data_IF_215996346987
#
_entry.id   IF_215996346987
#
_cell.length_a   1.000
_cell.length_b   1.000
_cell.length_c   1.000
_cell.angle_alpha   90.00
_cell.angle_beta   90.00
_cell.angle_gamma   90.00
#
_symmetry.space_group_name_H-M   'P 1'
#
loop_
_entity.id
_entity.type
_entity.pdbx_description
1 polymer ?
#
# COMPACT_ATOMS: atom_id res chain seq x y z
N UNK A 1 -0.43 -1.46 19.12
CA UNK A 1 -1.09 -2.36 18.19
C UNK A 1 -0.14 -2.69 17.26
N UNK A 2 -0.35 -3.55 16.18
CA UNK A 2 1.08 -3.61 15.08
C UNK A 2 -0.51 -3.66 14.18
N UNK A 3 0.50 -2.91 13.01
CA UNK A 3 -0.21 -2.97 11.52
C UNK A 3 0.29 -2.93 10.47
N UNK A 4 -0.07 -3.78 9.41
CA UNK A 4 0.86 -3.47 8.35
C UNK A 4 0.06 -3.06 6.79
N UNK A 5 0.64 -2.92 6.21
CA UNK A 5 0.09 -1.45 5.34
C UNK A 5 0.74 -1.85 4.05
N UNK A 6 0.19 -2.03 3.01
CA UNK A 6 0.93 -1.92 1.43
C UNK A 6 0.48 -1.57 0.68
N UNK A 7 0.46 -1.40 -0.34
CA UNK A 7 0.13 -0.79 -2.05
C UNK A 7 -0.49 -1.99 -3.03
N UNK A 8 -1.56 -2.42 -3.38
CA UNK A 8 -1.81 -2.64 -4.38
C UNK A 8 -1.79 -2.69 -5.72
N UNK A 9 -1.33 -1.39 -6.01
CA UNK A 9 -1.24 -0.16 -7.53
C UNK A 9 0.25 0.24 -7.50
N UNK A 10 0.56 0.00 -8.33
CA UNK A 10 1.86 0.16 -8.69
C UNK A 10 1.58 1.50 -9.43
N UNK A 11 2.37 2.52 -9.05
CA UNK A 11 2.45 4.16 -9.28
C UNK A 11 2.19 4.64 -10.82
N UNK A 12 2.79 3.58 -11.65
CA UNK A 12 1.73 3.56 -12.86
C UNK A 12 -0.05 3.61 -12.96
N UNK A 13 -0.17 2.78 -11.82
CA UNK A 13 -1.71 2.69 -12.01
C UNK A 13 -2.36 1.14 -12.19
N UNK A 14 -1.42 0.17 -12.42
CA UNK A 14 -1.27 -0.99 -12.87
C UNK A 14 -1.41 -1.94 -11.61
N UNK A 15 -2.25 -2.94 -11.34
CA UNK A 15 -2.46 -3.64 -10.13
C UNK A 15 -0.97 -4.34 -10.25
N UNK A 16 -0.61 -4.72 -8.76
CA UNK A 16 0.66 -5.30 -8.38
C UNK A 16 0.64 -6.74 -7.91
N UNK A 17 0.97 -7.85 -9.15
CA UNK A 17 0.64 -9.22 -8.19
C UNK A 17 1.95 -9.89 -7.31
N UNK A 18 2.58 -8.65 -6.93
CA UNK A 18 3.24 -9.19 -6.21
C UNK A 18 2.70 -8.92 -4.44
N UNK A 19 1.55 -8.18 -4.79
CA UNK A 19 1.21 -7.73 -3.52
C UNK A 19 -0.11 -8.84 -3.08
N UNK A 20 -0.71 -10.01 -3.93
CA UNK A 20 -1.46 -11.37 -3.40
C UNK A 20 -1.44 -11.52 -2.49
N UNK A 21 -1.73 -11.00 -1.62
CA UNK A 21 -1.99 -11.92 0.42
C UNK A 21 -2.61 -12.65 0.63
N UNK A 22 -2.78 -13.39 1.69
CA UNK A 22 -3.50 -14.29 2.27
C UNK A 22 -3.27 -14.44 4.18
N UNK A 23 -4.34 -14.76 5.09
CA UNK A 23 -4.08 -15.30 6.31
C UNK A 23 -3.71 -16.60 6.08
N UNK A 24 -2.25 -16.98 6.78
CA UNK A 24 -2.66 -18.26 7.38
C UNK A 24 -3.03 -18.89 8.29
N UNK A 25 -3.84 -20.13 8.72
CA UNK A 25 -4.43 -21.07 9.54
C UNK A 25 -3.71 -20.77 10.73
N UNK A 26 -4.59 -20.29 11.73
CA UNK A 26 -4.47 -20.34 13.57
C UNK A 26 -4.64 -21.82 13.75
N UNK A 27 -3.46 -22.08 14.51
CA UNK A 27 -3.26 -23.55 14.69
C UNK A 27 -3.80 -23.49 16.36
N UNK A 28 -3.48 -22.59 17.00
CA UNK A 28 -4.14 -22.34 18.44
C UNK A 28 -5.05 -21.15 18.76
N UNK A 29 -5.81 -20.69 19.40
CA UNK A 29 -6.47 -19.69 20.13
C UNK A 29 -7.37 -18.82 18.66
N UNK A 30 -7.14 -17.94 18.96
CA UNK A 30 -8.21 -16.84 17.96
C UNK A 30 -7.39 -15.74 17.14
N UNK A 31 -7.96 -15.29 16.22
CA UNK A 31 -6.97 -13.95 15.38
C UNK A 31 -8.01 -13.74 14.74
N UNK A 32 -8.26 -12.08 15.04
CA UNK A 32 -9.40 -11.05 15.28
C UNK A 32 -8.60 -9.86 14.02
N UNK A 33 -8.88 -9.74 12.80
CA UNK A 33 -7.89 -8.43 12.18
C UNK A 33 -9.16 -7.45 11.73
N UNK A 34 -8.51 -6.57 11.63
CA UNK A 34 -9.49 -5.29 11.01
C UNK A 34 -8.72 -4.72 9.61
N UNK A 35 -9.79 -5.02 8.55
CA UNK A 35 -8.68 -4.65 7.15
C UNK A 35 -9.55 -3.22 6.56
N UNK A 36 -8.60 -2.06 6.17
CA UNK A 36 -9.13 -1.01 5.96
C UNK A 36 -8.85 -1.04 4.53
N UNK A 37 -9.82 -0.79 3.58
CA UNK A 37 -9.34 -0.86 1.89
C UNK A 37 -9.74 0.82 1.41
N UNK A 38 -8.08 1.12 1.46
CA UNK A 38 -8.01 3.02 0.59
C UNK A 38 -8.37 2.63 -0.55
N UNK A 39 -9.08 3.33 -1.54
CA UNK A 39 -9.34 3.66 -2.71
C UNK A 39 -7.83 4.36 -3.35
N UNK A 40 -7.98 4.30 -5.24
CA UNK A 40 -7.11 4.91 -5.50
C UNK A 40 -8.02 6.45 -5.33
N UNK A 41 -9.47 6.33 -5.75
CA UNK A 41 -9.92 7.56 -5.97
C UNK A 41 -10.28 8.37 -5.14
N UNK A 42 -9.77 9.42 -4.82
CA UNK A 42 -9.35 10.69 -3.81
C UNK A 42 -8.28 10.91 -3.16
N UNK A 43 -7.44 9.83 -3.97
CA UNK A 43 -5.86 10.12 -3.32
C UNK A 43 -4.95 10.57 -4.37
N UNK A 44 -5.60 11.07 -5.89
CA UNK A 44 -4.75 11.84 -6.46
C UNK A 44 -3.85 13.09 -6.00
N UNK A 45 -4.05 13.99 -5.35
CA UNK A 45 -3.82 14.77 -4.94
C UNK A 45 -2.74 14.50 -3.41
N UNK A 46 -3.06 13.19 -3.02
CA UNK A 46 -2.57 13.35 -1.87
C UNK A 46 -1.14 12.30 -1.65
N UNK A 47 -1.09 11.10 -2.70
CA UNK A 47 -0.43 10.32 -3.30
C UNK A 47 0.57 10.65 -5.09
N UNK A 48 2.07 10.98 -4.49
CA UNK A 48 2.89 11.73 -5.34
C UNK A 48 2.77 10.55 -6.52
N UNK A 49 3.05 10.82 -7.86
CA UNK A 49 3.12 9.97 -9.02
C UNK A 49 4.77 9.30 -9.17
N UNK A 50 4.83 8.42 -9.61
CA UNK A 50 6.43 8.13 -10.37
C UNK A 50 7.02 9.24 -11.34
N UNK A 51 8.02 9.32 -11.43
CA UNK A 51 8.83 9.99 -12.08
C UNK A 51 9.39 9.80 -13.76
N UNK A 52 9.36 7.98 -13.74
CA UNK A 52 9.47 7.01 -14.37
C UNK A 52 8.22 6.03 -14.55
N UNK A 53 7.93 5.05 -15.72
CA UNK A 53 7.07 4.33 -15.74
C UNK A 53 7.29 3.16 -14.62
N UNK A 54 8.75 2.81 -14.30
CA UNK A 54 8.85 1.77 -13.37
C UNK A 54 9.01 2.35 -12.51
N UNK A 55 9.18 3.16 -11.91
CA UNK A 55 9.10 3.81 -10.61
C UNK A 55 8.40 2.58 -9.64
N UNK A 56 8.70 2.81 -8.14
CA UNK A 56 8.57 2.03 -7.15
C UNK A 56 7.72 2.88 -6.11
N UNK A 57 7.45 2.25 -4.97
CA UNK A 57 6.85 2.97 -4.12
C UNK A 57 7.89 3.80 -3.10
N UNK A 58 9.29 2.63 -3.31
CA UNK A 58 10.34 3.24 -2.54
C UNK A 58 10.78 4.68 -2.60
N UNK A 59 10.62 4.73 -4.40
CA UNK A 59 10.97 6.32 -4.78
C UNK A 59 10.63 6.93 -4.47
N UNK A 60 8.99 7.21 -3.91
CA UNK A 60 8.41 8.01 -3.44
C UNK A 60 8.07 8.64 -1.76
N UNK A 61 8.32 7.61 -1.34
CA UNK A 61 8.27 6.83 0.72
C UNK A 61 8.96 8.03 0.98
N UNK A 62 10.05 9.11 0.78
CA UNK A 62 10.40 9.48 1.55
C UNK A 62 10.00 10.93 1.38
N UNK A 63 9.02 11.29 0.64
CA UNK A 63 8.79 12.65 0.21
C UNK A 63 6.86 12.65 0.44
N UNK A 64 6.56 11.36 1.08
CA UNK A 64 5.61 11.57 1.65
C UNK A 64 5.40 10.94 3.24
N UNK A 65 6.65 10.66 3.95
CA UNK A 65 6.52 10.68 4.87
C UNK A 65 7.39 12.26 5.73
N UNK A 66 8.20 12.78 4.93
CA UNK A 66 8.15 14.64 5.43
C UNK A 66 7.03 14.96 5.55
N UNK A 67 6.09 14.92 5.14
CA UNK A 67 4.98 15.78 4.88
C UNK A 67 4.84 17.21 4.46
N UNK A 68 6.42 17.11 3.06
CA UNK A 68 6.67 17.91 2.06
C UNK A 68 5.02 17.85 1.28
N UNK A 69 4.23 18.44 1.72
CA UNK A 69 3.17 18.72 0.74
C UNK A 69 4.45 19.83 -0.58
#
# INVERSE_FOLDING_TARGET
>A
KMAVFWYNVKLSGELDHKTLDGGCPVVVGNKWVFNKWVWKYGNTFTRRCGLTPDATQLDIEPYMRKGLV
#
